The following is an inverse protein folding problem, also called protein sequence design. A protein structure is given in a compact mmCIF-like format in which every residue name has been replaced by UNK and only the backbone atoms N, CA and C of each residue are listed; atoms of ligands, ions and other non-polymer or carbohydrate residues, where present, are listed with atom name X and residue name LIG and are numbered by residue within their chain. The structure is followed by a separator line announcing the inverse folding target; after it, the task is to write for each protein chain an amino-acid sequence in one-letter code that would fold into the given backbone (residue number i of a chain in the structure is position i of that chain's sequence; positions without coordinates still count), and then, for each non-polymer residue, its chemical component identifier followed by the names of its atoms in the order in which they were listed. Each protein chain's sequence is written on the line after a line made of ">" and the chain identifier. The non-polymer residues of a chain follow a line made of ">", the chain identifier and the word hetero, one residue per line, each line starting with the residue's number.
data_IF_864399354361
#
_entry.id   IF_864399354361
#
_cell.length_a   1.000
_cell.length_b   1.000
_cell.length_c   1.000
_cell.angle_alpha   90.00
_cell.angle_beta   90.00
_cell.angle_gamma   90.00
#
_symmetry.space_group_name_H-M   'P 1'
#
loop_
_entity.id
_entity.type
_entity.pdbx_description
1 polymer ?
#
# COMPACT_ATOMS: atom_id res chain seq x y z
N UNK A 1 21.91 -57.10 -37.56
CA UNK A 1 20.74 -57.33 -36.22
C UNK A 1 20.96 -56.31 -34.98
N UNK A 2 20.47 -55.43 -35.21
CA UNK A 2 20.67 -54.52 -33.95
C UNK A 2 19.09 -53.92 -34.01
N UNK A 3 18.65 -54.71 -32.52
CA UNK A 3 17.89 -54.10 -32.54
C UNK A 3 17.15 -52.51 -31.94
N UNK A 4 16.62 -52.19 -33.02
CA UNK A 4 16.00 -50.63 -33.02
C UNK A 4 15.08 -49.91 -31.07
N UNK A 5 15.76 -49.29 -30.69
CA UNK A 5 14.99 -49.12 -29.42
C UNK A 5 13.56 -48.35 -29.58
N UNK A 6 12.38 -48.93 -29.30
CA UNK A 6 11.52 -48.22 -29.00
C UNK A 6 11.06 -47.03 -27.87
N UNK A 7 10.45 -46.16 -28.13
CA UNK A 7 10.25 -45.11 -27.29
C UNK A 7 9.06 -45.32 -27.31
N UNK A 8 8.10 -45.31 -26.35
CA UNK A 8 6.27 -44.96 -26.20
C UNK A 8 6.26 -43.61 -25.64
N UNK A 9 5.46 -43.37 -26.34
CA UNK A 9 5.30 -41.96 -25.50
C UNK A 9 3.87 -41.95 -25.63
N UNK A 10 3.20 -41.99 -24.16
CA UNK A 10 1.72 -41.87 -24.32
C UNK A 10 1.54 -40.00 -23.52
N UNK A 11 0.19 -40.03 -24.33
CA UNK A 11 -0.89 -38.78 -23.79
C UNK A 11 -1.87 -39.07 -23.26
N UNK A 12 -2.09 -38.53 -22.19
CA UNK A 12 -3.32 -37.97 -21.85
C UNK A 12 -4.08 -36.82 -21.33
N UNK A 13 -4.90 -36.25 -21.74
CA UNK A 13 -6.08 -35.17 -22.00
C UNK A 13 -7.48 -35.80 -21.62
N UNK A 14 -7.89 -35.17 -20.89
CA UNK A 14 -9.70 -34.92 -20.61
C UNK A 14 -9.64 -33.31 -21.31
N UNK A 15 -11.06 -33.03 -21.74
CA UNK A 15 -11.09 -31.80 -22.51
C UNK A 15 -12.34 -30.87 -20.76
N UNK A 16 -11.91 -30.28 -20.40
CA UNK A 16 -12.95 -29.19 -19.73
C UNK A 16 -12.85 -27.82 -20.04
N UNK A 17 -14.08 -27.26 -20.40
CA UNK A 17 -14.21 -26.19 -21.32
C UNK A 17 -15.00 -25.47 -20.24
N UNK A 18 -14.77 -24.16 -19.75
CA UNK A 18 -15.30 -23.01 -18.77
C UNK A 18 -15.65 -21.44 -19.50
N UNK A 19 -16.55 -21.34 -19.36
CA UNK A 19 -17.21 -19.88 -20.11
C UNK A 19 -17.20 -19.01 -19.17
N UNK A 20 -16.97 -18.04 -19.09
CA UNK A 20 -17.10 -16.62 -17.88
C UNK A 20 -17.71 -15.57 -18.76
N UNK A 21 -18.67 -15.39 -19.55
CA UNK A 21 -19.13 -14.25 -20.27
C UNK A 21 -18.95 -13.04 -20.50
N UNK A 22 -18.99 -12.30 -21.85
CA UNK A 22 -19.27 -11.23 -22.14
C UNK A 22 -18.23 -10.82 -22.92
N UNK A 23 -17.92 -11.43 -24.09
CA UNK A 23 -17.25 -10.64 -25.58
C UNK A 23 -17.49 -11.74 -26.56
N UNK A 24 -17.55 -11.71 -27.69
CA UNK A 24 -17.34 -12.68 -28.96
C UNK A 24 -15.93 -12.97 -29.27
N UNK A 25 -15.42 -13.87 -28.70
CA UNK A 25 -13.97 -14.32 -28.93
C UNK A 25 -13.43 -15.57 -28.15
N UNK A 26 -14.31 -16.87 -28.44
CA UNK A 26 -14.30 -18.09 -27.73
C UNK A 26 -12.67 -18.42 -28.13
N UNK A 27 -11.57 -18.40 -27.22
CA UNK A 27 -9.81 -19.14 -27.62
C UNK A 27 -10.23 -20.30 -26.54
N UNK A 28 -10.31 -21.42 -27.44
CA UNK A 28 -10.21 -22.94 -26.35
C UNK A 28 -8.30 -22.82 -26.45
N UNK A 29 -7.90 -23.19 -25.51
CA UNK A 29 -6.61 -23.68 -24.63
C UNK A 29 -6.97 -24.50 -24.53
N UNK A 30 -5.55 -25.66 -25.25
CA UNK A 30 -5.47 -27.26 -24.79
C UNK A 30 -4.24 -26.79 -24.03
N UNK A 31 -4.44 -27.21 -22.53
CA UNK A 31 -3.43 -27.34 -21.69
C UNK A 31 -2.77 -28.91 -22.00
N UNK A 32 -2.18 -29.10 -22.42
CA UNK A 32 -1.43 -30.42 -22.37
C UNK A 32 -0.77 -30.31 -20.77
N UNK A 33 -1.60 -30.90 -19.83
CA UNK A 33 -0.47 -31.24 -18.83
C UNK A 33 0.11 -32.87 -18.90
N UNK A 34 1.02 -32.22 -18.95
CA UNK A 34 2.35 -33.49 -19.05
C UNK A 34 2.93 -34.71 -19.64
N UNK A 35 4.13 -34.63 -19.87
CA UNK A 35 4.71 -35.80 -21.26
C UNK A 35 5.32 -36.13 -20.23
N UNK A 36 4.86 -37.59 -20.23
CA UNK A 36 6.11 -38.81 -19.13
C UNK A 36 6.90 -39.45 -20.06
N UNK A 37 8.43 -39.25 -20.29
CA UNK A 37 9.20 -40.24 -21.56
C UNK A 37 9.93 -41.19 -19.90
N UNK A 38 9.43 -42.64 -20.73
CA UNK A 38 10.02 -43.54 -19.42
C UNK A 38 11.22 -44.52 -20.31
N UNK A 39 12.66 -44.55 -20.10
CA UNK A 39 13.28 -44.83 -20.58
C UNK A 39 13.47 -46.14 -19.81
N UNK A 40 13.50 -47.51 -20.25
CA UNK A 40 13.94 -48.74 -19.40
C UNK A 40 15.28 -48.62 -20.02
N UNK A 41 16.11 -48.70 -18.64
CA UNK A 41 17.82 -49.24 -19.12
C UNK A 41 18.31 -49.94 -17.73
N UNK A 42 18.34 -51.30 -17.74
CA UNK A 42 18.92 -51.65 -16.70
C UNK A 42 20.68 -50.84 -16.01
N UNK A 43 20.51 -50.77 -14.73
CA UNK A 43 21.66 -49.92 -14.01
C UNK A 43 21.68 -48.69 -13.00
N UNK A 44 21.63 -48.79 -11.84
CA UNK A 44 21.82 -47.86 -11.00
C UNK A 44 21.76 -46.19 -11.31
N UNK A 45 21.21 -46.34 -9.98
CA UNK A 45 20.38 -44.46 -9.79
C UNK A 45 21.30 -43.57 -10.01
N UNK A 46 20.80 -42.26 -10.99
CA UNK A 46 21.22 -40.80 -10.39
C UNK A 46 20.67 -40.01 -11.13
N UNK A 47 19.93 -38.84 -10.53
CA UNK A 47 19.39 -38.09 -11.46
C UNK A 47 18.50 -38.05 -12.32
N UNK A 48 16.99 -37.98 -11.87
CA UNK A 48 16.22 -36.99 -12.94
C UNK A 48 16.48 -35.63 -13.11
N UNK A 49 16.85 -35.10 -14.77
CA UNK A 49 16.48 -33.78 -15.44
C UNK A 49 14.91 -33.75 -15.76
N UNK A 50 14.34 -32.67 -15.26
CA UNK A 50 13.48 -31.78 -16.10
C UNK A 50 14.28 -31.19 -17.06
N UNK A 51 13.19 -31.70 -18.55
CA UNK A 51 13.54 -30.97 -19.55
C UNK A 51 12.06 -30.52 -20.09
N UNK A 52 11.78 -29.13 -19.68
CA UNK A 52 10.27 -28.63 -20.37
C UNK A 52 10.63 -27.96 -21.30
N UNK A 53 10.42 -28.65 -22.31
CA UNK A 53 9.66 -28.24 -24.21
C UNK A 53 8.81 -28.02 -24.47
N UNK A 54 8.57 -26.03 -24.28
CA UNK A 54 7.74 -25.48 -24.78
C UNK A 54 7.49 -25.48 -26.42
N UNK A 55 6.66 -26.18 -27.03
CA UNK A 55 6.82 -26.38 -28.69
C UNK A 55 5.49 -24.81 -28.37
N UNK A 56 5.99 -23.52 -28.93
CA UNK A 56 4.89 -22.79 -29.33
C UNK A 56 4.88 -22.60 -30.97
N UNK A 57 3.41 -23.21 -31.16
CA UNK A 57 3.53 -23.02 -32.85
C UNK A 57 2.52 -21.66 -33.33
N UNK A 58 3.03 -20.51 -33.77
CA UNK A 58 2.27 -19.55 -34.02
C UNK A 58 1.41 -20.15 -35.49
N UNK A 59 0.24 -19.99 -34.95
CA UNK A 59 -0.50 -19.58 -36.04
C UNK A 59 -0.79 -18.59 -36.37
N UNK A 60 -0.44 -18.04 -37.82
CA UNK A 60 -1.01 -16.61 -38.03
C UNK A 60 -2.67 -16.64 -38.67
N UNK A 61 -3.23 -15.17 -38.00
CA UNK A 61 -4.63 -15.06 -38.45
C UNK A 61 -5.01 -15.17 -39.99
N UNK A 62 -5.98 -16.42 -40.92
CA UNK A 62 -6.31 -16.01 -42.00
C UNK A 62 -7.06 -14.36 -42.53
N UNK A 63 -6.85 -14.26 -43.39
CA UNK A 63 -8.00 -13.10 -44.62
C UNK A 63 -8.76 -13.79 -45.34
N UNK A 64 -9.65 -13.66 -45.39
CA UNK A 64 -10.60 -14.72 -46.20
C UNK A 64 -11.43 -14.01 -47.22
N UNK A 65 -10.79 -14.57 -48.21
CA UNK A 65 -11.69 -14.40 -49.88
C UNK A 65 -10.82 -14.20 -51.07
N UNK A 66 -10.99 -15.09 -51.92
CA UNK A 66 -11.12 -14.12 -53.54
C UNK A 66 -9.84 -15.49 -54.45
N UNK A 67 -10.57 -16.43 -55.20
CA UNK A 67 -10.34 -17.25 -56.48
C UNK A 67 -8.74 -17.80 -56.59
N UNK A 68 -9.04 -18.79 -56.59
CA UNK A 68 -8.39 -20.01 -57.62
C UNK A 68 -9.24 -20.00 -59.27
N UNK A 69 -8.29 -19.99 -60.22
CA UNK A 69 -7.90 -21.02 -60.33
C UNK A 69 -6.00 -20.78 -61.18
N UNK A 70 -4.96 -22.14 -61.55
CA UNK A 70 -5.54 -22.99 -61.87
C UNK A 70 -3.41 -23.45 -61.92
N UNK A 71 -3.26 -25.42 -61.42
CA UNK A 71 -2.60 -26.13 -61.74
C UNK A 71 -1.99 -25.84 -63.22
N UNK A 72 -0.35 -26.32 -62.52
CA UNK A 72 0.27 -27.42 -63.08
C UNK A 72 1.66 -27.48 -62.32
N UNK A 73 2.27 -28.94 -62.34
CA UNK A 73 3.39 -29.53 -61.09
C UNK A 73 4.52 -29.36 -62.26
N UNK A 74 5.35 -29.30 -61.81
CA UNK A 74 7.02 -29.56 -62.12
C UNK A 74 8.20 -29.64 -61.67
N UNK A 75 8.74 -30.63 -60.81
CA UNK A 75 9.11 -31.75 -60.86
C UNK A 75 10.55 -32.28 -61.95
N UNK A 76 11.56 -32.33 -61.02
CA UNK A 76 12.88 -32.71 -61.51
C UNK A 76 13.10 -33.40 -62.77
N UNK A 77 14.37 -33.62 -62.95
CA UNK A 77 15.09 -34.23 -64.19
C UNK A 77 15.31 -32.95 -65.41
N UNK A 78 16.42 -32.54 -66.00
CA UNK A 78 17.34 -33.50 -67.09
C UNK A 78 18.88 -32.85 -66.82
N UNK A 79 19.43 -33.87 -66.57
CA UNK A 79 21.44 -33.78 -66.82
C UNK A 79 20.62 -33.61 -68.65
N UNK A 80 21.95 -32.61 -69.05
CA UNK A 80 23.09 -32.88 -70.24
C UNK A 80 23.38 -32.08 -70.70
N UNK A 81 24.60 -32.27 -71.88
CA UNK A 81 25.88 -32.18 -71.30
C UNK A 81 26.82 -31.15 -72.25
N UNK A 82 27.65 -30.25 -71.75
CA UNK A 82 28.41 -29.21 -72.57
C UNK A 82 29.40 -28.85 -71.21
N UNK A 83 30.59 -29.22 -71.82
CA UNK A 83 31.68 -29.30 -72.49
C UNK A 83 32.86 -30.24 -71.75
N UNK A 84 33.03 -31.25 -72.65
CA UNK A 84 34.28 -32.21 -72.40
C UNK A 84 35.02 -31.58 -73.25
N UNK A 85 36.02 -30.90 -72.23
CA UNK A 85 37.48 -30.58 -72.51
C UNK A 85 38.20 -31.66 -72.38
N UNK A 86 38.53 -32.86 -73.08
CA UNK A 86 39.78 -33.72 -73.06
C UNK A 86 41.02 -32.94 -72.31
N UNK A 87 41.11 -33.07 -70.89
CA UNK A 87 42.43 -32.61 -70.59
C UNK A 87 42.98 -33.92 -70.92
N UNK A 88 44.13 -33.89 -72.02
CA UNK A 88 45.04 -34.75 -71.93
C UNK A 88 46.32 -34.95 -70.71
N UNK A 89 46.18 -35.45 -70.12
CA UNK A 89 46.99 -35.51 -68.79
C UNK A 89 48.42 -36.12 -69.58
N UNK A 90 49.44 -35.46 -69.04
CA UNK A 90 50.78 -36.63 -69.72
C UNK A 90 50.75 -37.49 -68.41
N UNK A 91 51.19 -39.40 -69.29
CA UNK A 91 51.86 -39.94 -68.24
C UNK A 91 52.53 -39.56 -66.61
N UNK A 92 52.19 -39.27 -65.97
CA UNK A 92 52.84 -39.20 -64.51
C UNK A 92 53.50 -40.45 -64.27
N UNK A 93 55.25 -40.03 -64.28
CA UNK A 93 56.52 -40.46 -64.64
C UNK A 93 56.10 -41.13 -62.09
N UNK A 94 56.46 -41.97 -61.56
CA UNK A 94 55.78 -42.39 -60.78
C UNK A 94 57.53 -41.17 -60.26
N UNK A 95 57.32 -40.45 -59.62
CA UNK A 95 58.43 -39.36 -58.72
C UNK A 95 58.38 -40.00 -57.22
N UNK A 96 59.14 -40.36 -56.89
CA UNK A 96 60.04 -40.71 -55.49
C UNK A 96 59.66 -39.70 -54.45
N UNK A 97 58.48 -39.05 -54.13
CA UNK A 97 58.89 -37.99 -53.32
C UNK A 97 59.60 -38.63 -52.12
N UNK A 98 61.00 -37.97 -51.65
CA UNK A 98 61.07 -38.42 -50.28
C UNK A 98 60.33 -38.47 -49.13
N UNK A 99 60.17 -39.28 -48.35
CA UNK A 99 58.57 -39.72 -47.17
C UNK A 99 59.06 -38.20 -46.37
N UNK A 100 60.22 -37.88 -46.36
CA UNK A 100 60.58 -36.50 -45.23
C UNK A 100 59.81 -35.52 -45.52
N UNK A 101 59.48 -35.34 -47.38
CA UNK A 101 58.72 -33.98 -47.48
C UNK A 101 56.87 -33.94 -47.35
N UNK A 102 56.40 -35.27 -47.38
CA UNK A 102 55.14 -35.77 -47.30
C UNK A 102 54.71 -35.96 -44.95
N UNK A 103 56.08 -35.97 -44.96
CA UNK A 103 56.14 -35.79 -43.12
C UNK A 103 56.03 -34.43 -42.67
N UNK A 104 56.19 -33.56 -43.53
CA UNK A 104 57.22 -31.91 -43.37
C UNK A 104 55.67 -31.31 -43.65
N UNK A 105 55.02 -31.78 -44.36
CA UNK A 105 53.47 -31.16 -44.55
C UNK A 105 52.71 -31.53 -43.93
N UNK A 106 52.20 -32.58 -43.55
CA UNK A 106 51.73 -33.22 -42.42
C UNK A 106 51.64 -32.45 -41.15
N UNK A 107 53.11 -32.19 -40.72
CA UNK A 107 53.44 -31.61 -39.32
C UNK A 107 53.29 -29.94 -39.46
N UNK A 108 52.93 -29.26 -40.67
CA UNK A 108 52.35 -28.11 -40.62
C UNK A 108 51.03 -27.89 -41.18
N UNK A 109 50.16 -29.11 -41.57
CA UNK A 109 48.84 -28.88 -41.51
C UNK A 109 48.34 -29.03 -39.88
N UNK A 110 49.20 -29.75 -39.28
CA UNK A 110 48.64 -30.34 -37.86
C UNK A 110 49.14 -29.29 -36.92
N UNK A 111 50.03 -28.33 -37.19
CA UNK A 111 50.24 -27.29 -36.48
C UNK A 111 49.54 -26.34 -36.78
N UNK A 112 49.44 -25.93 -38.15
CA UNK A 112 47.62 -24.79 -38.43
C UNK A 112 46.78 -25.25 -37.79
N UNK A 113 46.26 -26.49 -37.96
CA UNK A 113 45.21 -26.80 -37.23
C UNK A 113 44.90 -26.96 -35.39
N UNK A 114 46.34 -27.09 -34.89
CA UNK A 114 46.36 -26.82 -33.48
C UNK A 114 46.12 -25.74 -33.20
N UNK A 115 47.32 -24.75 -33.67
CA UNK A 115 47.17 -22.50 -33.88
C UNK A 115 45.60 -22.42 -33.82
N UNK A 116 44.77 -22.84 -34.94
CA UNK A 116 43.19 -22.59 -34.94
C UNK A 116 42.25 -23.14 -33.95
N UNK A 117 42.38 -24.16 -33.19
CA UNK A 117 41.96 -25.17 -32.47
C UNK A 117 42.11 -24.18 -31.15
N UNK A 118 44.00 -24.22 -30.81
CA UNK A 118 44.45 -23.28 -29.54
C UNK A 118 43.31 -21.73 -29.43
N UNK A 119 43.43 -21.02 -30.56
CA UNK A 119 43.08 -19.90 -30.83
C UNK A 119 41.61 -20.00 -31.02
N UNK A 120 40.64 -20.92 -31.20
CA UNK A 120 39.48 -20.92 -30.53
C UNK A 120 38.95 -21.17 -29.02
N UNK A 121 39.87 -22.42 -28.27
CA UNK A 121 39.84 -22.61 -27.36
C UNK A 121 40.00 -21.26 -26.15
N UNK A 122 41.29 -20.64 -26.37
CA UNK A 122 40.80 -18.82 -25.94
C UNK A 122 40.21 -18.06 -26.20
N UNK A 123 39.38 -17.79 -27.37
CA UNK A 123 38.46 -17.00 -27.73
C UNK A 123 37.21 -17.59 -26.94
N UNK A 124 37.03 -19.25 -26.48
CA UNK A 124 35.83 -19.44 -25.73
C UNK A 124 35.78 -18.96 -24.21
N UNK A 125 37.47 -19.32 -23.68
CA UNK A 125 37.83 -19.20 -22.35
C UNK A 125 37.68 -17.53 -21.77
N UNK A 126 38.54 -16.46 -22.84
CA UNK A 126 38.05 -15.15 -22.88
C UNK A 126 36.28 -14.58 -22.67
N UNK A 127 35.66 -15.26 -23.58
CA UNK A 127 34.13 -15.06 -23.49
C UNK A 127 33.93 -15.67 -22.28
N UNK A 128 34.63 -16.45 -22.04
CA UNK A 128 33.48 -17.17 -20.68
C UNK A 128 34.16 -16.23 -19.21
N UNK A 129 35.27 -15.47 -19.54
CA UNK A 129 35.51 -14.82 -17.93
C UNK A 129 35.05 -13.56 -17.69
N UNK A 130 34.01 -12.79 -19.04
CA UNK A 130 33.64 -11.53 -18.93
C UNK A 130 32.12 -11.53 -18.63
N UNK A 131 31.35 -13.09 -18.89
CA UNK A 131 30.00 -13.06 -18.23
C UNK A 131 29.57 -13.25 -17.27
N UNK A 132 30.42 -13.87 -15.72
CA UNK A 132 29.73 -14.04 -14.53
C UNK A 132 29.56 -12.89 -14.38
N UNK A 133 30.17 -11.76 -14.69
CA UNK A 133 30.44 -10.35 -13.82
C UNK A 133 28.83 -9.51 -14.42
N UNK A 134 28.67 -9.17 -15.55
CA UNK A 134 27.36 -9.20 -16.59
C UNK A 134 26.75 -9.41 -16.51
N UNK A 135 26.22 -11.34 -15.79
CA UNK A 135 25.14 -11.49 -15.37
C UNK A 135 24.73 -10.90 -13.76
N UNK A 136 25.65 -11.30 -13.30
CA UNK A 136 25.78 -10.93 -11.67
C UNK A 136 25.14 -9.17 -11.69
N UNK A 137 25.71 -8.13 -12.59
CA UNK A 137 25.16 -6.81 -12.61
C UNK A 137 23.74 -6.89 -13.20
N UNK A 138 23.32 -7.34 -14.04
CA UNK A 138 21.85 -7.73 -14.50
C UNK A 138 20.97 -8.16 -13.14
N UNK A 139 21.23 -9.35 -12.69
CA UNK A 139 20.48 -9.76 -11.52
C UNK A 139 20.85 -8.77 -10.52
N UNK A 140 21.80 -8.02 -10.46
CA UNK A 140 21.83 -7.06 -9.39
C UNK A 140 20.42 -6.17 -9.44
N UNK A 141 20.67 -5.34 -11.16
CA UNK A 141 20.09 -4.40 -11.55
C UNK A 141 18.01 -4.93 -11.08
N UNK A 142 18.03 -6.01 -11.74
CA UNK A 142 16.67 -6.50 -11.95
C UNK A 142 15.98 -6.82 -10.24
N UNK A 143 17.00 -7.05 -9.09
CA UNK A 143 16.55 -7.30 -7.64
C UNK A 143 16.31 -5.91 -7.42
N UNK A 144 17.22 -4.91 -7.68
CA UNK A 144 16.93 -3.60 -7.04
C UNK A 144 15.48 -3.18 -7.82
N UNK A 145 15.33 -3.17 -9.19
CA UNK A 145 14.20 -2.97 -9.81
C UNK A 145 12.86 -3.78 -9.15
N UNK A 146 12.79 -5.17 -8.99
CA UNK A 146 11.84 -5.74 -8.23
C UNK A 146 11.69 -5.51 -6.67
N UNK A 147 12.40 -4.59 -6.01
CA UNK A 147 12.46 -4.16 -4.57
C UNK A 147 11.62 -2.66 -4.54
N UNK A 148 11.85 -1.83 -5.46
CA UNK A 148 11.27 -0.74 -5.78
C UNK A 148 9.89 -0.64 -6.66
N UNK A 149 10.06 -1.87 -7.31
CA UNK A 149 8.45 -2.24 -7.71
C UNK A 149 7.37 -2.83 -6.61
N UNK A 150 8.04 -3.42 -5.96
CA UNK A 150 7.38 -4.04 -4.83
C UNK A 150 7.04 -2.74 -3.61
N UNK A 151 7.63 -2.37 -3.41
CA UNK A 151 7.77 -1.18 -1.91
C UNK A 151 6.04 -0.69 -2.09
N UNK A 152 6.07 -0.64 -0.72
CA UNK A 152 4.82 0.04 -0.44
C UNK A 152 4.74 1.16 -0.41
N UNK A 153 6.03 1.93 -0.01
CA UNK A 153 5.89 3.82 0.22
C UNK A 153 6.48 4.41 -1.09
N UNK A 154 6.00 5.03 -1.94
CA UNK A 154 6.38 6.13 -2.60
C UNK A 154 7.72 6.38 -2.60
N UNK A 155 8.89 5.76 -3.20
CA UNK A 155 10.35 6.51 -3.59
C UNK A 155 10.08 7.40 -4.50
N UNK A 156 10.59 9.00 -4.95
CA UNK A 156 10.70 9.40 -5.57
C UNK A 156 12.00 10.13 -6.06
N UNK A 157 12.52 10.55 -7.05
CA UNK A 157 13.54 11.76 -7.50
C UNK A 157 12.95 12.50 -8.11
N UNK A 158 13.54 13.73 -7.40
CA UNK A 158 13.00 15.36 -7.86
C UNK A 158 13.99 15.69 -8.44
N UNK A 159 14.26 17.07 -9.54
CA UNK A 159 14.97 17.81 -9.74
C UNK A 159 15.45 18.91 -9.13
N UNK A 160 16.01 19.64 -9.70
CA UNK A 160 16.56 20.72 -9.32
C UNK A 160 15.25 21.85 -9.14
N UNK A 161 14.13 21.70 -10.08
CA UNK A 161 13.04 22.30 -10.65
C UNK A 161 11.73 22.26 -10.04
N UNK A 162 12.21 21.53 -8.84
CA UNK A 162 10.65 20.67 -7.98
C UNK A 162 9.84 19.38 -8.97
N UNK A 163 10.47 19.16 -9.90
CA UNK A 163 9.83 18.54 -11.05
C UNK A 163 10.34 16.77 -10.28
N UNK A 164 9.32 16.03 -10.68
CA UNK A 164 9.68 14.61 -10.55
C UNK A 164 9.65 13.91 -11.52
N UNK A 165 11.09 13.21 -11.91
CA UNK A 165 11.87 12.66 -12.60
C UNK A 165 11.95 10.87 -12.91
N UNK A 166 11.73 10.33 -11.18
CA UNK A 166 11.30 9.05 -11.29
C UNK A 166 10.76 8.97 -10.40
N UNK A 167 9.14 7.70 -9.97
CA UNK A 167 8.84 7.60 -9.35
C UNK A 167 8.48 6.06 -8.96
N UNK A 168 8.71 5.39 -7.91
CA UNK A 168 8.04 4.07 -7.68
C UNK A 168 6.71 3.80 -8.19
N UNK A 169 5.87 2.58 -8.68
CA UNK A 169 4.98 2.20 -8.80
C UNK A 169 3.99 2.42 -7.55
N UNK A 170 4.23 2.22 -6.19
CA UNK A 170 3.46 2.38 -5.41
C UNK A 170 3.08 3.85 -5.25
N UNK A 171 3.20 5.34 -6.07
CA UNK A 171 2.36 5.64 -6.86
C UNK A 171 1.18 5.98 -6.93
N UNK A 172 0.41 4.40 -7.68
CA UNK A 172 -1.04 3.91 -7.21
C UNK A 172 -2.17 4.35 -6.57
N UNK A 173 -1.03 4.47 -5.01
CA UNK A 173 -2.02 4.65 -3.93
C UNK A 173 -2.71 6.09 -3.58
N UNK A 174 -2.28 6.83 -4.29
CA UNK A 174 -2.52 8.17 -5.10
C UNK A 174 -3.42 8.45 -6.15
N UNK A 175 -4.29 7.16 -6.93
CA UNK A 175 -4.58 7.24 -7.85
C UNK A 175 -4.12 7.25 -9.08
N UNK A 176 -3.15 7.59 -8.76
CA UNK A 176 -1.84 8.14 -10.21
C UNK A 176 -0.88 6.98 -10.84
N UNK A 177 -0.58 6.82 -12.06
CA UNK A 177 0.34 6.16 -13.05
C UNK A 177 1.75 6.91 -12.70
N UNK A 178 2.88 6.45 -12.38
CA UNK A 178 3.85 6.66 -12.66
C UNK A 178 4.77 7.87 -13.60
N UNK A 179 3.97 7.32 -14.76
CA UNK A 179 4.14 8.27 -16.19
C UNK A 179 3.55 9.49 -16.08
N UNK A 180 2.36 9.32 -15.79
CA UNK A 180 1.48 11.00 -14.99
C UNK A 180 1.92 11.77 -14.66
N UNK A 181 3.04 11.41 -13.83
CA UNK A 181 3.46 12.04 -12.11
C UNK A 181 4.99 12.35 -12.86
N UNK A 182 5.78 11.80 -13.85
CA UNK A 182 6.91 12.32 -13.91
C UNK A 182 7.04 13.61 -15.21
N UNK A 183 7.43 14.71 -14.66
CA UNK A 183 7.56 15.58 -14.92
C UNK A 183 6.56 16.93 -14.77
N UNK A 184 5.75 15.98 -13.46
CA UNK A 184 4.92 17.37 -12.54
C UNK A 184 5.85 17.83 -11.44
N UNK A 185 5.35 18.85 -11.04
CA UNK A 185 6.14 19.36 -9.86
C UNK A 185 5.73 19.14 -8.44
N UNK A 186 6.23 18.43 -7.42
CA UNK A 186 5.81 18.05 -6.29
C UNK A 186 4.77 18.71 -5.31
N UNK A 187 5.43 20.34 -5.19
CA UNK A 187 5.18 21.25 -4.83
C UNK A 187 3.23 21.28 -5.19
N UNK A 188 2.71 20.99 -6.52
CA UNK A 188 0.80 20.88 -6.64
C UNK A 188 0.65 20.10 -6.67
N UNK A 189 1.01 18.72 -5.83
CA UNK A 189 0.20 17.74 -5.15
C UNK A 189 -0.25 18.63 -3.75
N UNK A 190 0.12 19.19 -2.65
CA UNK A 190 0.41 19.36 -1.84
C UNK A 190 -0.91 20.14 -1.11
N UNK A 191 -1.44 20.30 -0.32
CA UNK A 191 -2.63 20.66 -0.04
C UNK A 191 -2.62 22.92 -0.37
N UNK A 192 -3.33 22.85 -0.82
CA UNK A 192 -2.89 24.73 -0.36
C UNK A 192 -2.50 25.55 0.71
N UNK A 193 -3.34 24.58 1.84
CA UNK A 193 -3.35 24.95 3.20
C UNK A 193 -1.81 24.50 3.78
N UNK A 194 -1.38 23.56 3.40
CA UNK A 194 0.13 22.86 3.96
C UNK A 194 1.13 24.01 3.83
N UNK A 195 1.12 23.93 2.56
CA UNK A 195 2.25 24.48 1.55
C UNK A 195 3.14 25.72 1.97
N UNK A 196 2.42 26.74 2.70
CA UNK A 196 3.11 27.90 3.26
C UNK A 196 3.88 27.75 4.44
N UNK A 197 3.68 26.73 5.37
CA UNK A 197 4.07 26.13 6.38
C UNK A 197 5.52 25.37 5.99
N UNK A 198 5.20 24.23 5.08
CA UNK A 198 6.18 24.02 4.08
C UNK A 198 7.42 24.55 3.62
N UNK A 199 6.98 25.73 2.82
CA UNK A 199 7.68 26.13 1.76
C UNK A 199 9.59 26.65 2.44
N UNK A 200 9.69 27.41 3.64
CA UNK A 200 10.81 27.85 4.01
C UNK A 200 12.03 26.44 4.56
N UNK A 201 11.29 25.36 4.65
CA UNK A 201 11.99 23.79 4.72
C UNK A 201 12.62 23.02 3.90
N UNK A 202 10.97 23.24 2.54
CA UNK A 202 11.21 23.22 1.29
C UNK A 202 12.83 23.73 0.93
N UNK A 203 12.81 25.29 0.99
CA UNK A 203 13.85 25.62 0.57
C UNK A 203 15.07 25.46 0.94
N UNK A 204 14.89 25.39 2.33
CA UNK A 204 16.53 25.43 3.08
C UNK A 204 17.12 23.62 2.82
N UNK A 205 16.21 22.96 2.69
CA UNK A 205 16.11 21.09 2.06
C UNK A 205 17.18 21.24 0.61
N UNK A 206 16.09 21.76 -0.49
CA UNK A 206 17.25 22.75 -1.75
C UNK A 206 18.55 23.02 -1.67
N UNK A 207 18.72 24.39 -0.48
CA UNK A 207 19.83 24.95 -0.64
C UNK A 207 21.10 24.13 -0.21
N UNK A 208 20.85 23.18 0.83
CA UNK A 208 21.74 22.59 1.50
C UNK A 208 22.48 21.06 1.01
N UNK A 209 23.14 21.21 0.54
CA UNK A 209 23.42 19.41 0.26
C UNK A 209 23.91 18.89 0.99
N UNK A 210 23.19 17.56 0.79
CA UNK A 210 23.30 16.38 1.89
C UNK A 210 21.90 17.01 3.29
N UNK A 211 21.32 18.09 3.05
CA UNK A 211 20.05 18.02 3.84
C UNK A 211 19.36 17.00 4.17
N UNK A 212 18.48 16.58 5.39
CA UNK A 212 17.41 15.76 5.23
C UNK A 212 15.90 16.33 5.72
N UNK A 213 14.85 16.64 5.50
CA UNK A 213 14.11 17.21 5.97
C UNK A 213 12.68 16.18 6.09
N UNK A 214 12.08 15.74 7.47
CA UNK A 214 11.10 14.84 7.09
C UNK A 214 9.83 15.91 7.50
N UNK A 215 8.74 15.86 6.72
CA UNK A 215 7.35 16.28 7.34
C UNK A 215 6.37 15.65 7.06
N UNK A 216 5.24 15.77 7.51
CA UNK A 216 3.46 15.43 7.30
C UNK A 216 2.84 16.70 6.70
N UNK A 217 2.12 16.11 5.13
CA UNK A 217 0.80 16.46 4.68
C UNK A 217 0.45 16.27 3.99
N UNK A 218 -0.97 16.76 3.40
CA UNK A 218 -2.26 16.48 2.67
C UNK A 218 -1.41 16.48 1.36
N UNK A 219 -1.94 15.49 0.63
CA UNK A 219 -1.53 15.19 -1.14
C UNK A 219 -3.03 14.95 -1.59
N UNK A 220 -2.86 15.34 -2.98
CA UNK A 220 -4.08 15.46 -3.94
C UNK A 220 -3.97 13.66 -4.38
N UNK A 221 -5.46 13.50 -3.94
CA UNK A 221 -5.52 12.03 -4.63
C UNK A 221 -6.50 12.27 -6.03
N UNK A 222 -6.10 11.34 -7.19
CA UNK A 222 -7.24 11.59 -8.49
C UNK A 222 -8.06 11.85 -8.78
N UNK A 223 -8.97 11.07 -7.24
CA UNK A 223 -10.45 11.27 -7.31
C UNK A 223 -10.99 12.86 -6.57
N UNK A 224 -9.64 13.52 -6.25
CA UNK A 224 -10.27 14.72 -5.90
C UNK A 224 -9.87 14.94 -4.16
N UNK A 225 -9.56 13.88 -3.42
CA UNK A 225 -9.55 13.09 -2.01
C UNK A 225 -8.09 13.95 -1.68
N UNK A 226 -7.98 13.93 -0.25
CA UNK A 226 -6.43 14.38 -0.08
C UNK A 226 -6.13 13.48 0.95
N UNK A 227 -4.84 12.63 0.61
CA UNK A 227 -3.98 11.74 1.80
C UNK A 227 -3.10 12.41 2.70
N UNK A 228 -2.86 11.61 3.51
CA UNK A 228 -1.62 12.00 4.30
C UNK A 228 -0.60 11.07 3.97
N UNK A 229 0.71 12.26 3.64
CA UNK A 229 1.54 11.47 3.46
C UNK A 229 2.58 11.59 4.47
N UNK A 230 3.32 11.10 4.98
CA UNK A 230 4.45 11.49 5.81
C UNK A 230 6.15 11.23 4.80
N UNK A 231 6.51 12.06 4.60
CA UNK A 231 7.48 12.49 3.33
C UNK A 231 9.27 12.69 4.15
N UNK A 232 10.11 11.83 3.84
CA UNK A 232 11.19 12.03 4.70
C UNK A 232 12.12 12.45 2.95
N UNK A 233 12.96 13.02 2.78
CA UNK A 233 13.28 14.45 1.78
C UNK A 233 15.09 14.15 1.81
N UNK A 234 15.88 13.81 0.93
CA UNK A 234 17.03 14.08 1.07
C UNK A 234 18.19 14.42 0.03
N UNK A 235 18.05 15.62 0.17
CA UNK A 235 19.25 16.47 -1.04
C UNK A 235 20.69 15.92 -1.32
N UNK A 236 20.98 15.00 -2.40
CA UNK A 236 21.65 14.60 -3.58
C UNK A 236 21.91 14.92 -4.78
N UNK A 237 21.88 16.21 -4.82
CA UNK A 237 21.93 17.06 -6.00
C UNK A 237 23.47 17.41 -6.22
N UNK A 238 24.46 17.18 -5.35
CA UNK A 238 25.58 16.74 -4.99
C UNK A 238 26.23 15.86 -5.60
N UNK A 239 25.64 14.93 -5.47
CA UNK A 239 26.52 13.38 -6.15
C UNK A 239 26.27 13.46 -7.40
N UNK A 240 26.79 13.37 -8.14
CA UNK A 240 26.66 13.33 -10.06
C UNK A 240 25.69 11.29 -9.89
N UNK A 241 25.77 10.71 -9.05
CA UNK A 241 24.93 9.27 -9.28
C UNK A 241 23.77 9.71 -9.49
N UNK A 242 23.24 11.00 -8.58
CA UNK A 242 21.98 10.61 -8.61
C UNK A 242 21.27 12.42 -8.81
N UNK A 243 21.39 13.65 -8.44
CA UNK A 243 21.52 14.39 -9.32
C UNK A 243 20.10 15.20 -9.04
N UNK A 244 19.38 15.23 -7.60
CA UNK A 244 18.50 15.31 -7.32
C UNK A 244 18.18 15.09 -5.93
N UNK A 245 16.46 15.36 -5.57
CA UNK A 245 16.29 15.02 -3.91
C UNK A 245 15.85 13.56 -4.00
N UNK A 246 15.88 12.72 -3.24
CA UNK A 246 15.52 11.82 -2.75
C UNK A 246 14.57 11.80 -2.08
N UNK A 247 13.13 11.53 -2.19
CA UNK A 247 12.00 11.46 -1.25
C UNK A 247 11.34 10.24 -1.17
N UNK A 248 11.38 9.61 0.06
CA UNK A 248 10.17 8.63 0.36
C UNK A 248 9.08 9.27 1.10
N UNK A 249 8.17 8.55 0.55
CA UNK A 249 6.47 9.16 1.26
C UNK A 249 5.98 7.29 1.70
N UNK A 250 5.66 7.64 2.52
CA UNK A 250 4.39 6.73 3.22
C UNK A 250 2.90 7.29 3.57
N UNK A 251 2.10 6.84 2.98
CA UNK A 251 0.66 6.50 3.36
C UNK A 251 0.61 7.18 4.46
N UNK A 252 -0.25 7.70 5.61
CA UNK A 252 -0.67 7.85 7.01
C UNK A 252 -1.74 8.05 7.26
N UNK A 253 -2.63 8.21 6.06
CA UNK A 253 -3.97 9.00 6.09
C UNK A 253 -4.87 7.65 7.45
N UNK A 254 -4.74 6.43 7.26
CA UNK A 254 -5.20 5.87 8.68
C UNK A 254 -5.15 5.69 10.02
N UNK A 255 -3.85 5.69 9.70
CA UNK A 255 -3.05 5.64 10.78
C UNK A 255 -3.34 6.71 11.69
N UNK A 256 -3.14 7.92 11.21
CA UNK A 256 -3.96 8.74 11.82
C UNK A 256 -5.52 9.24 11.81
N UNK A 257 -6.10 9.43 11.21
CA UNK A 257 -7.31 8.79 11.79
C UNK A 257 -7.59 8.15 12.91
N UNK A 258 -7.23 7.06 12.70
CA UNK A 258 -6.96 5.85 13.94
C UNK A 258 -6.73 6.76 15.38
N UNK A 259 -5.57 7.47 15.00
CA UNK A 259 -4.91 8.30 16.25
C UNK A 259 -5.71 9.02 16.56
N UNK A 260 -6.55 10.02 15.71
CA UNK A 260 -7.07 11.12 16.35
C UNK A 260 -8.25 10.93 16.68
N UNK A 261 -8.87 9.59 16.42
CA UNK A 261 -10.76 9.10 17.16
C UNK A 261 -9.95 8.39 18.31
N UNK A 262 -8.37 7.78 18.42
CA UNK A 262 -8.24 7.30 20.09
C UNK A 262 -8.32 8.53 20.91
N UNK A 263 -7.85 9.89 20.39
CA UNK A 263 -7.53 10.64 20.72
C UNK A 263 -9.12 11.17 21.56
N UNK A 264 -10.07 11.46 20.47
CA UNK A 264 -11.33 11.76 20.74
C UNK A 264 -12.11 10.98 21.37
N UNK A 265 -12.08 9.52 21.85
CA UNK A 265 -12.16 9.00 22.74
C UNK A 265 -11.65 8.63 24.18
N UNK A 266 -10.70 9.14 24.21
CA UNK A 266 -9.53 9.58 25.17
C UNK A 266 -10.03 10.59 25.86
N UNK A 267 -10.52 11.36 25.14
CA UNK A 267 -11.53 12.80 25.86
C UNK A 267 -12.80 13.10 25.56
N UNK A 268 -13.58 11.98 25.12
CA UNK A 268 -14.75 12.06 25.23
C UNK A 268 -15.74 10.94 25.52
N UNK A 269 -17.12 11.06 25.99
CA UNK A 269 -17.43 9.89 26.55
C UNK A 269 -17.89 9.51 24.95
N UNK A 270 -18.04 7.91 24.19
CA UNK A 270 -18.43 7.32 23.16
C UNK A 270 -19.51 7.28 22.97
N UNK A 271 -20.66 7.30 24.57
CA UNK A 271 -21.96 7.09 23.78
C UNK A 271 -22.50 8.69 23.60
N UNK A 272 -22.42 9.37 24.51
CA UNK A 272 -22.67 11.32 24.36
C UNK A 272 -22.19 12.08 23.87
N UNK A 273 -20.90 11.74 23.24
CA UNK A 273 -20.01 12.83 23.01
C UNK A 273 -19.26 13.84 23.64
N UNK A 274 -20.01 14.05 24.71
CA UNK A 274 -19.83 15.31 25.96
C UNK A 274 -18.34 14.76 26.27
N UNK A 275 -17.35 15.69 27.18
CA UNK A 275 -15.96 15.74 27.64
C UNK A 275 -16.39 14.22 28.58
N UNK A 276 -14.87 13.34 28.75
CA UNK A 276 -15.26 12.55 29.79
C UNK A 276 -14.27 13.00 30.76
N UNK A 277 -14.56 12.21 31.26
CA UNK A 277 -14.02 12.57 33.26
C UNK A 277 -12.20 13.14 33.52
N UNK A 278 -11.43 12.79 32.09
CA UNK A 278 -10.11 13.13 31.95
C UNK A 278 -10.35 14.65 30.89
N UNK A 279 -10.81 14.73 29.83
CA UNK A 279 -10.97 15.84 29.60
C UNK A 279 -11.48 17.29 30.48
N UNK A 280 -12.68 16.93 31.25
CA UNK A 280 -12.99 17.67 32.07
C UNK A 280 -12.38 18.07 33.40
N UNK A 281 -11.16 17.19 33.77
CA UNK A 281 -10.18 17.31 34.72
C UNK A 281 -9.29 18.10 34.62
N UNK A 282 -8.81 18.20 33.18
CA UNK A 282 -7.64 18.58 32.67
C UNK A 282 -8.41 20.31 32.27
N UNK A 283 -9.63 20.72 31.73
CA UNK A 283 -10.82 21.11 32.00
C UNK A 283 -10.57 22.48 32.67
N UNK A 284 -10.94 22.03 34.37
CA UNK A 284 -11.29 22.33 35.38
C UNK A 284 -10.02 22.85 36.05
N UNK A 285 -8.92 21.81 36.22
CA UNK A 285 -7.60 22.57 36.74
C UNK A 285 -7.11 24.31 35.82
N UNK A 286 -6.80 23.73 34.46
CA UNK A 286 -6.83 24.94 33.80
C UNK A 286 -7.68 26.11 34.41
N UNK A 287 -8.81 25.95 34.31
CA UNK A 287 -9.59 26.99 34.80
C UNK A 287 -10.07 27.60 36.40
N UNK A 288 -9.86 26.76 37.05
CA UNK A 288 -10.06 27.19 38.51
C UNK A 288 -9.62 28.29 39.22
N UNK A 289 -8.29 28.69 38.86
CA UNK A 289 -7.41 29.47 39.01
C UNK A 289 -8.06 30.71 38.81
N UNK A 290 -8.84 31.12 37.15
CA UNK A 290 -9.80 32.43 37.19
C UNK A 290 -10.76 32.42 38.47
N UNK A 291 -11.53 31.23 38.81
CA UNK A 291 -12.52 31.37 39.14
C UNK A 291 -13.60 29.99 38.18
N UNK A 292 -14.39 28.99 38.86
CA UNK A 292 -15.26 28.58 38.07
C UNK A 292 -15.84 28.28 38.95
N UNK A 293 -17.35 27.90 38.37
CA UNK A 293 -18.61 27.07 39.00
C UNK A 293 -18.89 26.07 38.23
N UNK A 294 -19.35 24.80 38.87
CA UNK A 294 -19.09 23.33 38.64
C UNK A 294 -20.39 22.84 38.97
N UNK A 295 -21.15 22.41 38.46
CA UNK A 295 -22.79 21.68 38.51
C UNK A 295 -22.21 20.02 38.47
N UNK A 296 -22.21 19.13 39.57
CA UNK A 296 -22.41 17.40 39.67
C UNK A 296 -23.85 16.98 39.90
N UNK A 297 -23.97 16.32 38.69
CA UNK A 297 -25.83 16.06 38.23
C UNK A 297 -25.42 14.23 38.19
N UNK A 298 -26.99 13.72 38.91
CA UNK A 298 -26.84 12.19 39.05
C UNK A 298 -27.98 12.13 38.65
N UNK A 299 -28.58 11.27 37.49
CA UNK A 299 -30.02 11.26 37.27
C UNK A 299 -30.91 9.91 37.88
N UNK A 300 -31.36 11.27 38.58
CA UNK A 300 -32.57 9.74 39.23
C UNK A 300 -33.58 9.00 38.89
N UNK A 301 -33.97 7.48 39.23
CA UNK A 301 -34.43 6.77 38.52
C UNK A 301 -33.65 6.39 37.22
N UNK A 302 -32.64 6.27 36.83
CA UNK A 302 -31.83 5.49 35.64
C UNK A 302 -32.08 4.40 35.54
N UNK A 303 -31.44 3.45 36.83
CA UNK A 303 -31.49 1.95 36.88
C UNK A 303 -32.84 1.53 37.22
N UNK A 304 -33.86 1.74 37.09
CA UNK A 304 -35.41 0.73 37.32
C UNK A 304 -35.43 1.17 35.27
N UNK A 305 -35.04 1.89 34.63
CA UNK A 305 -35.23 2.26 33.03
C UNK A 305 -34.47 1.36 32.68
N UNK A 306 -33.20 1.05 32.85
CA UNK A 306 -32.36 0.09 32.37
C UNK A 306 -32.62 -1.34 32.89
N UNK A 307 -33.46 -1.43 34.09
CA UNK A 307 -33.89 -2.63 34.12
C UNK A 307 -34.84 -3.39 33.79
N UNK A 308 -36.03 -1.90 33.56
CA UNK A 308 -37.42 -2.58 33.11
C UNK A 308 -37.35 -2.16 31.47
N UNK A 309 -36.78 -1.83 31.04
CA UNK A 309 -36.59 -1.30 29.17
C UNK A 309 -35.37 -2.09 28.38
N UNK A 310 -34.32 -2.42 29.32
CA UNK A 310 -32.88 -2.33 29.22
C UNK A 310 -32.34 -1.52 28.41
N UNK A 311 -30.70 -1.66 28.50
CA UNK A 311 -29.60 -0.72 28.18
C UNK A 311 -29.98 -0.20 27.00
N UNK A 312 -30.71 -0.58 25.68
CA UNK A 312 -30.73 0.80 24.86
C UNK A 312 -31.55 1.90 25.30
N UNK A 313 -32.73 1.35 25.92
CA UNK A 313 -33.23 2.84 26.74
C UNK A 313 -32.92 3.85 27.31
N UNK A 314 -31.87 3.11 28.26
CA UNK A 314 -30.91 3.98 29.00
C UNK A 314 -29.59 4.83 28.03
N UNK A 315 -29.77 4.03 27.28
CA UNK A 315 -28.30 4.83 26.10
C UNK A 315 -29.31 6.11 26.07
N UNK A 316 -30.58 5.52 25.00
CA UNK A 316 -31.19 6.90 24.37
C UNK A 316 -31.50 8.08 25.16
N UNK A 317 -31.60 7.51 26.81
CA UNK A 317 -31.93 8.86 27.77
C UNK A 317 -30.61 9.96 28.06
N UNK A 318 -29.55 8.47 28.02
CA UNK A 318 -28.71 9.31 28.37
C UNK A 318 -28.01 10.58 27.24
N UNK A 319 -28.23 9.84 26.08
CA UNK A 319 -28.01 10.76 24.86
C UNK A 319 -28.79 11.66 24.86
N UNK A 320 -30.32 11.87 25.20
CA UNK A 320 -30.76 12.96 25.24
C UNK A 320 -30.48 14.05 26.25
N UNK A 321 -30.15 13.57 27.41
CA UNK A 321 -29.77 14.01 28.81
C UNK A 321 -28.69 15.37 28.07
N UNK A 322 -27.64 14.51 27.64
CA UNK A 322 -26.68 15.69 26.47
C UNK A 322 -26.86 16.55 25.82
N UNK A 323 -27.63 15.91 25.00
CA UNK A 323 -28.16 17.11 24.56
C UNK A 323 -28.76 18.24 25.23
N UNK A 324 -29.78 17.76 25.97
CA UNK A 324 -30.46 18.79 26.84
C UNK A 324 -29.40 19.56 27.90
N UNK A 325 -28.33 18.73 28.22
CA UNK A 325 -27.46 19.49 29.06
C UNK A 325 -26.65 20.47 27.99
N UNK A 326 -26.09 20.13 26.38
CA UNK A 326 -25.62 21.36 26.04
C UNK A 326 -26.77 22.42 25.60
N UNK A 327 -27.64 22.10 25.14
CA UNK A 327 -28.72 23.27 24.70
C UNK A 327 -28.71 24.34 25.88
N UNK A 328 -28.49 23.82 27.52
CA UNK A 328 -28.51 24.91 28.09
C UNK A 328 -27.05 25.56 28.70
N UNK A 329 -26.26 25.15 28.09
CA UNK A 329 -24.92 26.11 28.48
C UNK A 329 -24.91 27.00 27.70
N UNK A 330 -24.24 27.88 28.35
CA UNK A 330 -23.31 29.17 27.38
C UNK A 330 -22.16 28.79 26.69
N UNK A 331 -21.31 29.97 25.98
CA UNK A 331 -20.09 29.59 25.15
C UNK A 331 -19.11 29.50 26.04
N UNK A 332 -18.29 28.10 25.77
CA UNK A 332 -17.21 28.30 26.91
C UNK A 332 -17.08 27.30 27.74
N UNK A 333 -18.41 27.32 28.25
CA UNK A 333 -19.04 26.03 29.29
C UNK A 333 -18.30 24.18 28.16
N UNK A 334 -18.06 23.91 29.53
CA UNK A 334 -18.03 22.29 29.59
C UNK A 334 -18.94 21.40 30.27
N UNK A 335 -19.80 20.70 28.97
CA UNK A 335 -20.54 19.57 29.91
C UNK A 335 -19.68 18.29 29.83
N UNK A 336 -19.76 17.11 30.32
CA UNK A 336 -19.32 16.00 30.86
C UNK A 336 -20.03 14.80 31.24
N UNK A 337 -19.66 13.35 30.95
CA UNK A 337 -20.22 12.62 31.38
C UNK A 337 -19.13 11.66 32.29
N UNK A 338 -19.13 11.61 34.14
CA UNK A 338 -17.66 11.43 34.25
C UNK A 338 -18.48 9.20 34.55
N UNK A 339 -19.69 9.33 34.37
CA UNK A 339 -19.70 8.04 34.41
C UNK A 339 -21.04 7.49 34.19
N UNK A 340 -21.54 6.25 34.10
CA UNK A 340 -22.64 5.22 34.64
C UNK A 340 -23.95 6.55 34.07
N UNK A 341 -24.55 7.31 35.14
CA UNK A 341 -25.88 8.52 35.12
C UNK A 341 -25.10 10.06 35.60
N UNK A 342 -23.94 9.72 35.69
CA UNK A 342 -22.90 10.71 36.52
C UNK A 342 -22.65 11.53 35.43
N UNK A 343 -22.91 12.71 35.60
CA UNK A 343 -22.58 14.30 34.30
C UNK A 343 -22.12 15.31 35.41
N UNK A 344 -21.35 16.33 34.64
CA UNK A 344 -20.76 17.50 35.36
C UNK A 344 -20.82 18.73 34.07
N UNK A 345 -21.04 20.02 34.73
CA UNK A 345 -20.77 20.91 34.05
C UNK A 345 -20.10 21.73 34.58
N UNK A 346 -18.73 22.58 34.14
CA UNK A 346 -17.92 23.25 34.42
C UNK A 346 -18.14 24.96 33.65
N UNK A 347 -18.37 26.00 34.50
CA UNK A 347 -18.71 27.24 33.82
C UNK A 347 -16.93 28.02 34.35
N UNK A 348 -16.72 28.33 33.74
CA UNK A 348 -15.22 29.15 33.34
C UNK A 348 -15.50 30.98 33.90
N UNK A 349 -15.34 31.34 35.02
CA UNK A 349 -15.36 32.67 35.56
C UNK A 349 -16.78 32.63 36.10
N UNK A 350 -17.43 31.81 36.50
CA UNK A 350 -19.29 31.78 36.82
C UNK A 350 -18.71 31.45 38.27
N UNK A 351 -19.80 32.18 38.73
CA UNK A 351 -20.22 32.37 40.24
C UNK A 351 -21.76 31.35 40.61
N UNK A 352 -21.83 30.93 41.83
CA UNK A 352 -22.98 30.20 42.18
C UNK A 352 -24.24 30.48 41.52
N UNK A 353 -24.69 31.53 41.55
CA UNK A 353 -25.70 32.13 41.41
C UNK A 353 -26.30 31.93 39.96
N UNK A 354 -25.08 32.33 38.64
CA UNK A 354 -24.70 31.50 37.67
C UNK A 354 -25.29 30.53 36.94
N UNK A 355 -24.46 29.35 38.00
CA UNK A 355 -24.53 27.97 38.01
C UNK A 355 -26.22 27.59 38.07
N UNK A 356 -26.65 27.96 39.07
CA UNK A 356 -27.55 28.08 39.35
C UNK A 356 -28.84 27.70 38.78
N UNK A 357 -28.68 29.25 37.71
CA UNK A 357 -29.58 29.82 36.72
C UNK A 357 -29.68 28.21 35.18
N UNK A 358 -27.82 27.88 35.18
CA UNK A 358 -27.63 26.67 34.48
C UNK A 358 -28.57 25.64 34.82
N UNK A 359 -28.35 25.03 36.03
CA UNK A 359 -29.17 24.29 36.64
C UNK A 359 -30.70 23.90 36.91
N UNK A 360 -31.07 24.93 36.83
CA UNK A 360 -32.89 25.49 36.91
C UNK A 360 -33.24 25.01 35.33
N UNK A 361 -32.32 25.74 34.69
CA UNK A 361 -32.81 25.57 33.07
C UNK A 361 -32.62 23.91 32.36
N UNK A 362 -31.56 23.39 33.12
CA UNK A 362 -31.62 22.31 32.62
C UNK A 362 -32.67 21.30 33.31
N UNK A 363 -32.94 21.57 34.73
CA UNK A 363 -33.85 20.43 35.50
C UNK A 363 -35.55 21.08 34.94
N UNK A 364 -35.47 21.92 34.74
CA UNK A 364 -37.21 22.51 33.91
C UNK A 364 -37.00 21.95 32.59
N UNK A 365 -35.84 21.66 31.57
CA UNK A 365 -35.90 20.95 30.13
C UNK A 365 -35.83 19.46 30.78
N UNK A 366 -35.61 19.12 31.72
CA UNK A 366 -35.55 17.21 32.09
C UNK A 366 -36.85 16.88 32.34
N UNK A 367 -37.90 17.92 32.59
CA UNK A 367 -39.35 17.71 33.01
C UNK A 367 -40.14 17.02 31.81
N UNK A 368 -39.66 17.30 30.64
CA UNK A 368 -40.13 16.71 29.16
C UNK A 368 -39.87 15.07 29.14
N UNK A 369 -41.47 14.37 28.94
CA UNK A 369 -40.86 13.10 28.90
C UNK A 369 -40.14 12.86 27.45
N UNK A 370 -39.20 11.97 27.68
CA UNK A 370 -39.10 11.18 26.27
C UNK A 370 -39.64 10.05 25.79
N UNK A 371 -39.78 10.04 24.28
CA UNK A 371 -39.96 9.07 23.54
C UNK A 371 -38.86 8.60 23.19
N UNK A 372 -39.55 7.06 23.62
CA UNK A 372 -38.13 5.95 23.71
C UNK A 372 -38.80 4.61 22.99
N UNK A 373 -38.37 4.47 21.68
CA UNK A 373 -39.49 3.09 20.98
C UNK A 373 -40.83 3.22 21.31
N UNK A 374 -41.11 4.35 20.93
CA UNK A 374 -42.92 4.72 21.11
C UNK A 374 -43.57 4.97 22.22
N UNK A 375 -42.64 4.77 23.72
CA UNK A 375 -42.57 4.98 24.77
C UNK A 375 -42.51 6.42 25.71
N UNK A 376 -43.29 6.94 26.54
CA UNK A 376 -43.09 8.32 26.97
C UNK A 376 -42.10 7.23 28.44
N UNK A 377 -41.00 7.87 28.32
CA UNK A 377 -39.74 7.80 29.93
C UNK A 377 -39.70 9.22 30.78
N UNK A 378 -39.77 9.08 31.65
CA UNK A 378 -39.60 10.54 32.61
C UNK A 378 -37.99 9.93 33.61
N UNK A 379 -37.11 10.83 33.43
CA UNK A 379 -35.99 10.86 34.61
C UNK A 379 -35.89 12.32 35.42
N UNK A 380 -35.69 12.16 36.76
CA UNK A 380 -35.30 13.23 37.24
C UNK A 380 -33.95 13.60 37.68
N UNK A 381 -33.36 14.41 38.01
CA UNK A 381 -31.93 14.91 38.11
C UNK A 381 -31.77 15.29 39.56
N UNK A 382 -30.40 15.30 40.22
CA UNK A 382 -30.27 15.49 41.70
C UNK A 382 -29.30 16.37 41.04
N UNK A 383 -28.62 17.52 41.76
CA UNK A 383 -27.76 18.69 41.07
C UNK A 383 -26.97 19.25 41.85
N UNK A 384 -25.82 19.11 42.55
CA UNK A 384 -24.97 20.12 43.20
C UNK A 384 -24.52 20.77 42.73
N UNK A 385 -24.15 22.07 43.53
CA UNK A 385 -24.13 23.73 43.00
C UNK A 385 -22.93 24.00 43.68
N UNK A 386 -21.60 24.56 42.83
CA UNK A 386 -20.62 24.83 43.88
C UNK A 386 -19.64 26.19 43.29
N UNK A 387 -19.07 26.82 43.29
CA UNK A 387 -17.96 27.92 42.63
C UNK A 387 -16.91 28.27 43.90
N UNK A 388 -16.00 28.38 43.01
CA UNK A 388 -14.50 28.62 43.87
C UNK A 388 -13.15 29.52 42.95
N UNK A 389 -12.66 30.23 43.29
CA UNK A 389 -11.68 30.53 43.19
C UNK A 389 -10.55 30.22 43.50
N UNK A 390 -9.51 29.80 43.30
CA UNK A 390 -7.66 28.97 43.63
C UNK A 390 -8.12 28.01 44.22
N UNK A 391 -8.87 27.17 44.23
CA UNK A 391 -9.66 26.19 45.07
C UNK A 391 -8.63 24.71 44.58
N UNK A 392 -8.12 24.04 44.98
CA UNK A 392 -7.83 22.82 44.49
C UNK A 392 -8.75 21.66 43.48
N UNK A 393 -8.43 21.16 42.59
CA UNK A 393 -9.89 20.66 41.44
C UNK A 393 -10.25 20.03 42.34
N UNK A 394 -9.29 18.69 42.66
CA UNK A 394 -10.29 18.11 43.63
C UNK A 394 -11.06 18.55 44.87
N UNK A 395 -10.81 18.96 45.25
CA UNK A 395 -11.40 19.93 46.39
C UNK A 395 -12.37 20.48 45.95
N UNK A 396 -13.18 21.24 44.94
CA UNK A 396 -14.09 21.74 44.19
C UNK A 396 -15.02 20.48 43.76
N UNK A 397 -14.46 19.47 43.09
CA UNK A 397 -15.44 18.22 42.90
C UNK A 397 -15.61 17.78 43.81
N UNK A 398 -14.92 17.48 44.89
CA UNK A 398 -15.86 16.98 46.33
C UNK A 398 -16.58 17.71 46.66
N UNK A 399 -16.64 18.67 46.75
CA UNK A 399 -18.12 19.90 47.29
C UNK A 399 -18.99 19.85 46.59
N UNK A 400 -19.27 19.45 45.08
CA UNK A 400 -20.10 19.62 44.59
C UNK A 400 -21.24 18.36 44.48
N UNK A 401 -20.28 16.94 44.59
CA UNK A 401 -20.51 15.54 45.16
C UNK A 401 -21.34 15.88 46.08
N UNK A 402 -20.86 16.60 47.74
CA UNK A 402 -21.38 16.47 48.77
C UNK A 402 -22.66 17.14 48.33
N UNK A 403 -22.87 18.29 47.58
CA UNK A 403 -23.97 19.18 47.09
C UNK A 403 -24.91 18.32 46.72
N UNK A 404 -24.49 17.33 45.68
CA UNK A 404 -25.23 17.00 44.96
C UNK A 404 -26.12 15.60 45.77
N UNK A 405 -25.25 15.15 46.27
CA UNK A 405 -25.42 14.13 47.26
C UNK A 405 -26.64 14.92 48.56
N UNK A 406 -26.31 15.87 49.18
CA UNK A 406 -27.48 16.65 50.35
C UNK A 406 -28.88 16.80 49.31
N UNK A 407 -28.20 17.24 48.16
CA UNK A 407 -29.96 16.94 47.16
C UNK A 407 -30.82 16.13 47.01
N UNK A 408 -29.85 15.19 46.47
CA UNK A 408 -30.42 13.63 46.21
C UNK A 408 -31.18 12.98 47.22
N UNK A 409 -30.46 12.86 48.76
CA UNK A 409 -30.98 12.80 49.92
C UNK A 409 -32.58 13.65 50.69
N UNK A 410 -32.26 14.83 50.48
CA UNK A 410 -33.36 15.35 50.83
C UNK A 410 -34.62 15.36 49.93
N UNK A 411 -34.49 14.83 48.87
CA UNK A 411 -35.83 14.56 47.59
C UNK A 411 -36.10 13.02 48.03
N UNK A 412 -35.73 12.25 48.59
CA UNK A 412 -36.40 11.00 49.06
C UNK A 412 -37.28 11.08 50.54
N UNK A 413 -38.43 10.13 50.19
CA UNK A 413 -39.17 10.54 51.67
C UNK A 413 -38.94 9.44 52.43
#
# INVERSE_FOLDING_TARGET
>A
MTPGRDITVTVSGSPGCQSRGGSKLSQCFRLINRVTIQHRGRGDLKRLRRLTVFACSLSAPGTGRGRTPAATPGGCSYLSPYLWRRIVLPPVRPFPLPRAAALGGLLAITAVVARRLGARAERKSQAGRSLPGLEALRLREERIRLLLEYSTDITSLIDHTGAMTYLTPATRMLGYEPSEMVGVRVITLIHPDDLPGLLPDLQRLMATPGATFTYQSRYRHADGSWRWLEVTSRNLTHDPRVGGVVSNAREVTDARRLQDQLRHEATHDALTGLANRVLFGRRLAAEVTGGAALLHIDLDGFKPINDTYGHHAGDVVLVRVAELLRAALPAGAVAARLGGDEFAVLLPGAGTATAGRVADRFLAALTQPFEVDGRRLTVGASVGVVAGAGVDPDALLRRADEAMYRVKHAARP
#
